data_IF_106345161091
#
_entry.id   IF_106345161091
#
_cell.length_a   1.000
_cell.length_b   1.000
_cell.length_c   1.000
_cell.angle_alpha   90.00
_cell.angle_beta   90.00
_cell.angle_gamma   90.00
#
_symmetry.space_group_name_H-M   'P 1'
#
loop_
_entity.id
_entity.type
_entity.pdbx_description
1 polymer ?
#
# COMPACT_ATOMS: atom_id res chain seq x y z
N UNK A 1 -3.61 -16.18 24.32
CA UNK A 1 -3.04 -15.01 23.46
C UNK A 1 -3.63 -14.83 22.83
N UNK A 2 -4.24 -13.87 22.68
CA UNK A 2 -4.53 -13.33 22.08
C UNK A 2 -3.97 -12.60 20.37
N UNK A 3 -4.10 -12.97 18.97
CA UNK A 3 -3.02 -13.23 18.02
C UNK A 3 -3.07 -11.38 17.78
N UNK A 4 -1.85 -11.12 17.57
CA UNK A 4 -1.64 -9.89 16.93
C UNK A 4 -1.18 -10.08 15.35
N UNK A 5 -1.94 -9.18 15.16
CA UNK A 5 -1.86 -8.82 13.22
C UNK A 5 -0.85 -7.59 12.80
N UNK A 6 -0.13 -7.91 12.35
CA UNK A 6 1.06 -6.83 12.08
C UNK A 6 1.83 -7.43 10.64
N UNK A 7 0.32 -7.45 10.09
CA UNK A 7 0.40 -7.53 7.94
C UNK A 7 -0.35 -6.32 7.64
N UNK A 8 -0.41 -5.60 8.40
CA UNK A 8 -1.18 -4.08 7.83
C UNK A 8 -0.92 -3.47 5.93
N UNK A 9 0.34 -4.11 5.65
CA UNK A 9 0.69 -3.88 4.35
C UNK A 9 -0.14 -4.82 3.09
N UNK A 10 -0.53 -5.33 3.64
CA UNK A 10 -1.32 -6.64 2.89
C UNK A 10 -2.68 -6.38 2.69
N UNK A 11 -2.88 -6.43 3.75
CA UNK A 11 -4.76 -5.74 4.19
C UNK A 11 -4.66 -5.26 5.36
N UNK A 12 -5.67 -4.38 6.06
CA UNK A 12 -6.35 -3.46 7.44
C UNK A 12 -7.69 -3.70 7.67
N UNK A 13 -8.00 -4.39 8.94
CA UNK A 13 -9.25 -4.83 9.47
C UNK A 13 -10.02 -3.98 8.93
N UNK A 14 -11.50 -4.05 8.16
CA UNK A 14 -12.61 -2.88 8.27
C UNK A 14 -13.02 -1.74 9.00
N UNK A 15 -12.72 -0.76 9.07
CA UNK A 15 -12.84 0.35 10.05
C UNK A 15 -14.90 0.29 10.38
N UNK A 16 -14.69 0.70 11.62
CA UNK A 16 -16.55 1.14 11.97
C UNK A 16 -16.95 1.97 11.02
N UNK A 17 -16.65 2.62 10.26
CA UNK A 17 -17.25 3.84 9.88
C UNK A 17 -17.51 3.43 8.25
N UNK A 18 -16.36 2.65 7.83
CA UNK A 18 -16.82 2.14 5.95
C UNK A 18 -17.87 1.26 6.63
N UNK A 19 -17.40 0.56 7.57
CA UNK A 19 -18.78 -0.60 7.90
C UNK A 19 -20.42 -0.28 7.99
N UNK A 20 -20.32 1.19 8.79
CA UNK A 20 -21.52 1.11 9.18
C UNK A 20 -22.22 2.21 7.48
N UNK A 21 -21.35 2.81 7.34
CA UNK A 21 -21.60 3.64 5.71
C UNK A 21 -21.79 2.54 4.69
N UNK A 22 -20.89 1.64 5.12
CA UNK A 22 -21.80 0.23 3.13
C UNK A 22 -22.86 -0.39 4.17
N UNK A 23 -23.55 -0.72 5.49
CA UNK A 23 -24.83 -1.14 6.01
C UNK A 23 -26.04 -0.18 5.47
N UNK A 24 -25.51 1.33 5.42
CA UNK A 24 -26.39 2.07 5.67
C UNK A 24 -27.10 2.58 3.98
N UNK A 25 -26.01 2.09 2.84
CA UNK A 25 -25.97 1.68 1.76
C UNK A 25 -26.59 1.04 0.81
N UNK A 26 -27.31 -0.61 2.22
CA UNK A 26 -27.48 -1.87 1.43
C UNK A 26 -28.92 -1.57 1.01
N UNK A 27 -29.27 -0.86 1.80
CA UNK A 27 -30.99 -0.24 1.49
C UNK A 27 -31.37 1.02 0.51
N UNK A 28 -30.18 1.22 -0.06
CA UNK A 28 -30.88 2.16 -1.64
C UNK A 28 -30.52 1.35 -2.70
N UNK A 29 -31.81 0.99 -3.36
CA UNK A 29 -31.87 -0.14 -4.22
C UNK A 29 -32.23 0.40 -5.34
N UNK A 30 -31.71 1.94 -5.99
CA UNK A 30 -31.52 2.10 -7.13
C UNK A 30 -30.04 1.75 -7.90
N UNK A 31 -30.53 1.71 -9.63
CA UNK A 31 -29.51 1.73 -10.31
C UNK A 31 -28.55 2.80 -10.68
N UNK A 32 -27.58 3.30 -10.65
CA UNK A 32 -27.38 5.18 -10.65
C UNK A 32 -27.81 5.22 -12.04
N UNK A 33 -27.74 4.70 -12.87
CA UNK A 33 -27.81 4.52 -14.10
C UNK A 33 -30.06 5.43 -14.86
N UNK A 34 -30.49 4.83 -13.74
CA UNK A 34 -31.69 4.80 -14.07
C UNK A 34 -31.79 6.31 -13.81
N UNK A 35 -33.20 6.89 -14.57
CA UNK A 35 -33.90 8.31 -14.35
C UNK A 35 -34.91 8.33 -13.24
N UNK A 36 -35.21 7.27 -12.57
CA UNK A 36 -36.53 7.26 -11.44
C UNK A 36 -35.66 7.46 -10.43
N UNK A 37 -36.80 8.16 -9.18
CA UNK A 37 -36.28 8.82 -8.01
C UNK A 37 -35.32 7.83 -7.53
N UNK A 38 -34.97 6.39 -7.29
CA UNK A 38 -34.44 5.67 -6.73
C UNK A 38 -33.13 5.70 -7.42
N UNK A 39 -33.11 5.63 -8.76
CA UNK A 39 -31.60 5.84 -9.63
C UNK A 39 -30.76 6.84 -9.31
N UNK A 40 -31.98 7.96 -9.06
CA UNK A 40 -31.31 9.52 -8.37
C UNK A 40 -30.75 9.34 -7.30
N UNK A 41 -31.30 8.90 -6.31
CA UNK A 41 -30.73 8.88 -5.09
C UNK A 41 -29.63 8.12 -4.98
N UNK A 42 -29.18 6.98 -5.27
CA UNK A 42 -27.89 5.85 -6.22
C UNK A 42 -27.46 6.67 -6.53
N UNK A 43 -27.70 7.40 -7.60
CA UNK A 43 -26.29 8.36 -8.21
C UNK A 43 -25.78 9.48 -7.41
N UNK A 44 -27.07 10.15 -6.75
CA UNK A 44 -26.36 11.51 -5.50
C UNK A 44 -25.67 10.65 -4.55
N UNK A 45 -25.82 9.40 -4.17
CA UNK A 45 -24.68 8.68 -2.99
C UNK A 45 -23.31 8.39 -4.11
N UNK A 46 -23.67 8.12 -4.99
CA UNK A 46 -22.12 7.35 -5.63
C UNK A 46 -21.35 8.71 -5.73
N UNK A 47 -21.81 10.00 -6.35
CA UNK A 47 -21.15 11.53 -6.49
C UNK A 47 -20.73 12.20 -4.87
N UNK A 48 -21.40 11.92 -3.96
CA UNK A 48 -21.24 12.10 -3.02
C UNK A 48 -19.51 11.49 -2.29
N UNK A 49 -19.94 10.06 -2.50
CA UNK A 49 -18.64 9.02 -2.61
C UNK A 49 -17.72 9.44 -3.28
N UNK A 50 -17.56 9.69 -4.27
CA UNK A 50 -16.71 10.14 -5.59
C UNK A 50 -16.10 11.60 -5.24
N UNK A 51 -16.83 12.57 -4.48
CA UNK A 51 -16.27 13.52 -3.42
C UNK A 51 -15.78 13.62 -2.29
N UNK A 52 -15.82 12.87 -2.00
CA UNK A 52 -15.33 12.52 -0.30
C UNK A 52 -13.84 11.44 -0.63
N UNK A 53 -13.90 10.92 -1.74
CA UNK A 53 -12.26 10.10 -1.90
C UNK A 53 -11.70 11.24 -2.77
N UNK A 54 -12.39 12.48 -3.69
CA UNK A 54 -11.34 13.05 -4.25
C UNK A 54 -11.05 14.43 -2.96
N UNK A 55 -11.57 14.33 -2.27
CA UNK A 55 -11.21 15.34 -1.29
C UNK A 55 -10.00 15.00 0.14
N UNK A 56 -10.46 13.86 0.30
CA UNK A 56 -9.27 12.91 0.84
C UNK A 56 -7.75 12.89 0.49
N UNK A 57 -7.85 13.15 -0.61
CA UNK A 57 -6.77 12.63 -1.97
C UNK A 57 -5.95 13.79 -2.35
N UNK A 58 -6.48 15.09 -1.87
CA UNK A 58 -6.45 16.33 -2.35
C UNK A 58 -6.33 16.50 -3.83
N UNK A 59 -7.25 15.81 -4.47
CA UNK A 59 -7.44 15.47 -5.96
C UNK A 59 -8.98 16.07 -6.31
N UNK A 60 -9.34 17.11 -5.65
CA UNK A 60 -10.04 17.93 -6.25
C UNK A 60 -10.80 18.02 -7.63
N UNK A 61 -9.88 18.23 -8.13
CA UNK A 61 -9.70 19.42 -9.54
C UNK A 61 -9.35 17.86 -10.35
N UNK A 62 -9.46 16.68 -10.26
CA UNK A 62 -9.11 15.69 -10.62
C UNK A 62 -10.74 14.77 -11.08
N UNK A 63 -10.33 13.71 -11.68
CA UNK A 63 -11.01 12.70 -12.09
C UNK A 63 -10.97 11.50 -11.90
N UNK A 64 -12.24 10.90 -10.77
CA UNK A 64 -11.54 9.62 -10.01
C UNK A 64 -12.49 8.83 -10.82
N UNK A 65 -11.94 7.75 -11.22
CA UNK A 65 -12.64 6.51 -11.58
C UNK A 65 -12.56 5.56 -10.80
N UNK A 66 -13.77 4.69 -10.55
CA UNK A 66 -13.37 3.75 -9.37
C UNK A 66 -13.45 2.29 -10.39
N UNK A 67 -12.78 1.42 -9.49
CA UNK A 67 -12.27 0.04 -10.45
C UNK A 67 -12.43 -0.47 -8.74
N UNK A 68 -12.08 -1.96 -9.10
CA UNK A 68 -12.09 -3.54 -8.47
C UNK A 68 -11.15 -3.49 -7.29
N UNK A 69 -10.11 -1.99 -7.75
CA UNK A 69 -8.92 -2.14 -6.75
C UNK A 69 -7.86 -1.46 -7.41
N UNK A 70 -7.11 -1.64 -7.25
CA UNK A 70 -5.50 -0.61 -7.51
C UNK A 70 -4.78 -1.58 -8.40
N UNK A 71 -4.96 -3.18 -8.77
CA UNK A 71 -4.77 -3.89 -9.73
C UNK A 71 -5.58 -3.51 -10.95
N UNK A 72 -6.82 -3.65 -10.50
CA UNK A 72 -7.65 -2.82 -12.62
C UNK A 72 -7.04 -1.74 -12.58
N UNK A 73 -6.78 -0.80 -11.65
CA UNK A 73 -6.26 0.91 -12.05
C UNK A 73 -5.00 0.42 -12.98
N UNK A 74 -4.17 -0.26 -12.40
CA UNK A 74 -2.69 -0.50 -12.91
C UNK A 74 -2.72 -0.55 -14.79
N UNK A 75 -3.83 -1.70 -14.73
CA UNK A 75 -4.34 -1.91 -15.74
C UNK A 75 -4.61 -1.02 -17.12
N UNK A 76 -5.79 -0.23 -16.52
CA UNK A 76 -6.48 0.56 -16.71
C UNK A 76 -5.48 1.89 -16.79
N UNK A 77 -4.63 2.11 -16.30
CA UNK A 77 -3.48 3.21 -16.24
C UNK A 77 -2.29 2.90 -17.10
N UNK A 78 -2.07 1.99 -17.17
CA UNK A 78 -0.58 1.55 -17.66
C UNK A 78 -0.54 0.80 -19.19
N UNK A 79 -1.95 0.07 -19.47
CA UNK A 79 -1.98 -0.93 -20.94
C UNK A 79 -1.54 0.27 -21.98
N UNK A 80 -1.22 -0.40 -22.81
CA UNK A 80 -0.58 0.12 -24.19
C UNK A 80 0.25 1.33 -23.75
N UNK A 81 0.55 1.75 -23.36
CA UNK A 81 1.46 3.23 -22.92
C UNK A 81 3.17 2.93 -23.36
N UNK A 82 3.27 2.02 -22.89
CA UNK A 82 4.92 1.76 -23.06
C UNK A 82 5.41 2.38 -21.61
N UNK A 83 4.93 2.57 -20.82
CA UNK A 83 5.74 3.15 -19.45
C UNK A 83 6.78 2.38 -19.37
N UNK A 84 7.88 3.04 -18.37
CA UNK A 84 9.14 2.43 -17.80
C UNK A 84 9.31 2.52 -16.24
N UNK A 85 9.42 1.32 -15.50
CA UNK A 85 8.74 1.09 -14.55
C UNK A 85 9.93 0.33 -13.61
N UNK A 86 10.51 0.18 -12.35
CA UNK A 86 11.54 -0.69 -11.37
C UNK A 86 11.01 -1.82 -11.41
N UNK A 87 11.77 -2.62 -11.01
CA UNK A 87 11.78 -3.96 -10.22
C UNK A 87 11.46 -3.83 -8.86
N UNK A 88 10.67 -3.08 -8.40
CA UNK A 88 10.45 -2.39 -6.89
C UNK A 88 9.03 -2.35 -6.89
N UNK A 89 8.31 -2.25 -8.29
CA UNK A 89 7.19 -2.11 -8.55
C UNK A 89 6.36 -3.29 -8.14
N UNK A 90 5.04 -3.14 -7.83
CA UNK A 90 3.85 -3.98 -7.27
C UNK A 90 3.60 -4.56 -8.75
N UNK A 91 3.48 -6.02 -8.48
CA UNK A 91 3.45 -6.93 -9.77
C UNK A 91 1.80 -6.49 -10.35
N UNK A 92 1.21 -5.94 -10.01
CA UNK A 92 0.19 -5.35 -10.69
C UNK A 92 0.11 -4.14 -11.53
N UNK A 93 1.50 -3.60 -10.97
CA UNK A 93 2.01 -2.47 -12.01
C UNK A 93 3.26 -3.01 -12.98
N UNK A 94 4.18 -4.06 -12.39
CA UNK A 94 5.29 -4.64 -13.44
C UNK A 94 4.65 -5.51 -14.21
N UNK A 95 3.62 -5.64 -14.16
CA UNK A 95 2.89 -6.73 -15.36
C UNK A 95 2.40 -5.97 -16.91
N UNK A 96 2.35 -4.40 -16.99
CA UNK A 96 2.16 -3.44 -17.75
C UNK A 96 3.18 -2.67 -18.09
N UNK A 97 4.42 -2.76 -17.35
CA UNK A 97 5.58 -2.08 -17.64
C UNK A 97 6.88 -2.11 -18.10
N UNK A 98 7.66 -1.66 -18.59
CA UNK A 98 8.83 -2.28 -19.00
C UNK A 98 9.95 -1.93 -17.69
N UNK A 99 10.81 -2.77 -17.00
CA UNK A 99 11.44 -2.96 -15.85
C UNK A 99 13.27 -2.03 -16.79
N UNK A 100 13.07 -1.07 -16.30
CA UNK A 100 13.56 -0.01 -17.20
C UNK A 100 14.24 1.26 -16.24
N UNK A 101 13.67 1.25 -15.32
CA UNK A 101 14.17 2.46 -13.98
C UNK A 101 15.18 1.48 -13.07
N UNK A 102 16.59 2.19 -12.93
CA UNK A 102 17.36 2.19 -11.70
C UNK A 102 16.58 1.89 -10.67
N UNK A 103 17.53 0.89 -10.00
CA UNK A 103 17.04 1.17 -8.47
C UNK A 103 18.41 1.03 -7.82
N UNK A 104 18.71 1.59 -6.46
CA UNK A 104 19.84 1.52 -5.73
C UNK A 104 19.94 0.55 -4.43
N UNK A 105 20.83 0.89 -3.91
CA UNK A 105 20.59 0.07 -2.41
C UNK A 105 19.90 0.21 -1.38
N UNK A 106 19.25 1.26 -1.41
CA UNK A 106 18.44 2.28 -0.62
C UNK A 106 16.66 2.00 -0.85
N UNK A 107 16.82 1.59 -1.80
CA UNK A 107 15.27 1.21 -2.56
C UNK A 107 15.01 2.49 -3.30
N UNK A 108 16.41 3.32 -4.14
CA UNK A 108 15.70 4.16 -4.29
C UNK A 108 15.36 3.99 -5.80
N UNK A 109 14.36 4.61 -6.27
CA UNK A 109 14.53 5.12 -8.32
C UNK A 109 15.11 5.85 -9.24
N UNK A 110 15.74 5.88 -10.05
CA UNK A 110 16.07 6.81 -10.41
C UNK A 110 14.90 7.08 -11.66
N UNK A 111 14.76 8.42 -11.83
CA UNK A 111 13.74 8.42 -12.97
C UNK A 111 14.05 9.36 -13.72
N UNK A 112 14.68 9.07 -15.37
CA UNK A 112 15.19 10.15 -16.06
C UNK A 112 13.59 10.81 -16.70
N UNK A 113 12.74 10.40 -17.18
CA UNK A 113 11.30 10.87 -18.02
C UNK A 113 10.38 10.75 -17.20
N UNK A 114 9.89 11.69 -16.47
CA UNK A 114 8.56 11.61 -15.70
C UNK A 114 7.26 10.92 -16.19
N UNK A 115 7.22 11.86 -17.61
CA UNK A 115 5.99 11.69 -18.53
C UNK A 115 6.14 10.35 -18.90
N UNK A 116 7.25 9.58 -19.12
CA UNK A 116 7.04 7.94 -19.81
C UNK A 116 7.01 7.00 -18.41
N UNK A 117 7.25 6.91 -17.10
CA UNK A 117 7.21 6.47 -16.02
C UNK A 117 6.04 6.19 -15.18
N UNK A 118 6.57 5.14 -14.04
CA UNK A 118 5.37 4.48 -13.21
C UNK A 118 6.59 4.90 -12.16
N UNK A 119 5.73 5.64 -11.12
CA UNK A 119 6.24 4.78 -10.05
C UNK A 119 5.91 5.30 -8.51
N UNK A 120 5.90 4.00 -7.81
CA UNK A 120 5.28 3.44 -6.30
C UNK A 120 5.84 4.81 -5.98
N UNK A 121 4.99 5.26 -5.14
CA UNK A 121 5.49 6.69 -3.67
C UNK A 121 6.05 6.02 -2.60
N UNK A 122 5.36 4.74 -2.72
CA UNK A 122 5.93 3.70 -1.23
C UNK A 122 6.05 2.17 -1.15
N UNK A 123 7.05 1.67 -1.07
CA UNK A 123 6.62 0.56 -1.53
C UNK A 123 6.37 -0.07 -0.18
N UNK A 124 5.69 -1.41 -0.92
CA UNK A 124 5.01 -2.12 0.30
C UNK A 124 5.63 -3.23 0.88
N UNK A 125 6.96 -3.50 0.64
CA UNK A 125 8.00 -4.63 1.39
C UNK A 125 8.89 -3.90 2.74
N UNK A 126 9.16 -2.58 2.19
CA UNK A 126 10.39 -2.46 2.79
C UNK A 126 9.55 -0.80 3.68
N UNK A 127 8.95 0.00 3.08
CA UNK A 127 8.41 0.26 3.38
C UNK A 127 9.30 1.87 2.60
N UNK A 128 10.06 1.99 2.07
CA UNK A 128 11.10 2.75 1.25
C UNK A 128 10.06 4.04 0.67
N UNK A 129 10.40 5.11 0.53
CA UNK A 129 9.64 6.39 0.39
C UNK A 129 10.55 6.86 -0.35
N UNK A 130 9.85 6.88 -2.07
CA UNK A 130 10.07 7.41 -3.54
C UNK A 130 10.14 8.61 -3.66
N UNK A 131 11.23 9.89 -3.84
CA UNK A 131 11.24 11.47 -4.39
C UNK A 131 10.01 11.33 -5.95
N UNK A 132 8.94 11.60 -5.68
CA UNK A 132 7.90 11.10 -6.99
C UNK A 132 7.87 12.58 -7.90
N UNK A 133 9.10 12.73 -9.04
CA UNK A 133 9.24 13.81 -9.72
C UNK A 133 7.97 14.53 -10.69
N UNK A 134 7.70 15.16 -10.77
CA UNK A 134 6.67 16.37 -11.42
C UNK A 134 6.69 16.11 -12.61
N UNK A 135 4.95 15.39 -13.13
CA UNK A 135 4.71 14.82 -14.38
C UNK A 135 4.94 13.38 -14.34
N UNK A 136 5.27 13.31 -13.12
CA UNK A 136 5.23 11.44 -13.59
C UNK A 136 3.92 11.28 -13.79
N UNK A 137 3.85 9.72 -15.13
CA UNK A 137 2.74 9.24 -15.69
C UNK A 137 1.93 8.30 -15.08
N UNK A 138 2.42 7.62 -14.05
CA UNK A 138 1.32 7.15 -13.30
C UNK A 138 1.98 6.94 -11.74
N UNK A 139 1.36 7.21 -10.55
CA UNK A 139 2.00 6.87 -9.20
C UNK A 139 1.28 5.73 -8.38
N UNK A 140 2.13 5.02 -7.83
CA UNK A 140 1.26 4.41 -7.10
C UNK A 140 1.15 4.87 -5.84
N UNK A 141 -0.19 5.15 -5.16
CA UNK A 141 0.08 5.71 -4.33
C UNK A 141 -0.36 4.95 -2.80
N UNK A 142 -1.04 3.60 -3.46
CA UNK A 142 -1.66 2.68 -2.64
C UNK A 142 -1.25 2.39 -1.07
N UNK A 143 -0.08 2.62 -1.01
CA UNK A 143 0.61 1.94 0.26
C UNK A 143 1.23 3.74 1.38
N UNK A 144 0.34 4.73 0.84
CA UNK A 144 0.70 6.36 1.45
C UNK A 144 -0.76 6.43 1.91
N UNK A 145 -1.82 6.67 1.12
CA UNK A 145 -2.86 6.87 1.09
C UNK A 145 -3.56 6.48 2.59
N UNK A 146 -3.50 7.55 3.06
CA UNK A 146 -4.71 7.02 4.63
C UNK A 146 -3.05 6.99 6.01
N UNK A 147 -1.97 6.66 5.45
CA UNK A 147 -0.68 6.84 6.22
C UNK A 147 0.09 7.76 6.89
N UNK A 148 -0.02 8.70 5.92
CA UNK A 148 0.78 9.77 5.75
C UNK A 148 0.48 10.98 4.46
N UNK A 149 0.26 12.53 4.92
CA UNK A 149 -0.20 13.21 4.50
C UNK A 149 0.45 13.55 2.87
N UNK A 150 -0.97 13.15 2.25
CA UNK A 150 -0.78 13.11 0.70
C UNK A 150 -1.48 14.11 -0.29
N UNK A 151 -1.19 14.93 -0.85
CA UNK A 151 -1.73 15.90 -1.88
C UNK A 151 -1.67 15.25 -3.23
N UNK A 152 -2.44 14.52 -4.06
CA UNK A 152 -2.74 14.37 -5.45
C UNK A 152 -2.39 15.27 -6.23
N UNK A 153 -3.10 16.48 -5.89
CA UNK A 153 -2.12 17.71 -7.41
C UNK A 153 -1.02 18.23 -7.00
N UNK A 154 -0.27 18.34 -5.74
CA UNK A 154 0.87 18.87 -4.93
C UNK A 154 1.99 17.85 -5.24
N UNK A 155 1.46 16.54 -5.70
CA UNK A 155 2.48 15.48 -6.28
C UNK A 155 3.02 15.67 -7.62
N UNK A 156 2.03 16.34 -8.51
CA UNK A 156 2.60 16.42 -9.90
C UNK A 156 2.11 15.49 -10.40
N UNK A 157 1.29 14.18 -9.84
CA UNK A 157 1.22 13.46 -11.04
C UNK A 157 0.56 13.40 -11.64
N UNK A 158 0.37 12.56 -13.07
CA UNK A 158 -0.57 12.96 -13.96
C UNK A 158 -1.71 11.46 -13.37
N UNK A 159 -1.63 10.25 -13.10
CA UNK A 159 -2.60 9.64 -13.18
C UNK A 159 -1.82 8.89 -11.38
N UNK A 160 -3.35 8.80 -10.49
CA UNK A 160 -2.53 7.86 -9.10
C UNK A 160 -3.33 6.40 -9.42
N UNK A 161 -2.85 5.60 -7.70
CA UNK A 161 -3.45 4.61 -8.09
C UNK A 161 -3.89 4.24 -6.63
N UNK A 162 -4.94 3.84 -6.20
CA UNK A 162 -5.54 3.83 -4.62
C UNK A 162 -6.12 2.61 -4.94
N UNK A 163 -6.29 1.68 -3.27
CA UNK A 163 -7.19 1.28 -2.76
C UNK A 163 -7.69 0.56 -1.25
N UNK A 164 -9.17 1.05 -1.57
CA UNK A 164 -9.99 0.48 -0.17
C UNK A 164 -9.02 -0.01 1.29
N UNK A 165 -8.67 -1.04 0.75
CA UNK A 165 -8.73 -1.86 1.62
C UNK A 165 -7.53 -1.71 2.53
N UNK A 166 -6.31 -1.06 1.74
CA UNK A 166 -5.25 -1.13 2.35
C UNK A 166 -5.57 0.14 3.86
N UNK A 167 -6.38 1.56 3.13
CA UNK A 167 -6.92 2.07 4.78
C UNK A 167 -7.87 1.70 5.73
N UNK A 168 -8.33 0.49 5.51
CA UNK A 168 -9.62 -0.12 6.15
C UNK A 168 -10.65 0.11 5.83
N UNK A 169 -10.93 0.28 4.46
CA UNK A 169 -12.31 0.31 3.68
C UNK A 169 -12.25 -1.40 2.94
N UNK A 170 -13.39 -1.36 2.26
CA UNK A 170 -13.91 -2.75 1.43
C UNK A 170 -12.71 -3.42 0.62
N UNK A 171 -12.71 -4.31 1.06
CA UNK A 171 -11.44 -5.27 -0.06
C UNK A 171 -12.68 -5.28 -1.67
N UNK A 172 -12.23 -5.49 -2.65
CA UNK A 172 -13.07 -5.01 -4.21
C UNK A 172 -13.27 -3.64 -4.47
N UNK A 173 -12.39 -3.06 -3.90
CA UNK A 173 -12.94 -1.39 -4.94
C UNK A 173 -11.56 -0.57 -4.39
N UNK A 174 -11.65 0.09 -5.59
CA UNK A 174 -10.43 0.94 -5.42
C UNK A 174 -10.36 1.96 -6.42
N UNK A 175 -9.30 3.26 -6.61
CA UNK A 175 -9.54 4.35 -7.82
C UNK A 175 -8.48 4.04 -8.42
N UNK A 176 -8.52 4.75 -9.75
CA UNK A 176 -7.73 5.63 -10.26
C UNK A 176 -7.82 7.26 -10.44
N UNK A 177 -6.86 7.60 -10.30
CA UNK A 177 -7.22 9.46 -10.03
C UNK A 177 -6.49 10.03 -11.20
N UNK A 178 -7.13 10.62 -11.97
CA UNK A 178 -6.83 11.35 -13.38
C UNK A 178 -6.44 12.95 -13.39
N UNK A 179 -5.25 13.38 -13.20
CA UNK A 179 -5.23 15.18 -13.52
C UNK A 179 -6.38 15.07 -14.70
N UNK A 180 -7.00 16.30 -14.82
CA UNK A 180 -7.84 16.71 -15.92
C UNK A 180 -7.37 16.76 -17.75
N UNK A 181 -7.89 16.34 -18.25
CA UNK A 181 -7.29 15.88 -19.52
C UNK A 181 -6.59 14.85 -20.17
N UNK A 182 -6.01 13.63 -18.72
CA UNK A 182 -6.07 12.57 -18.84
C UNK A 182 -6.77 11.83 -19.50
N UNK A 183 -6.45 11.09 -21.00
CA UNK A 183 -7.40 9.82 -21.54
C UNK A 183 -7.14 8.77 -21.12
N UNK A 184 -7.82 7.64 -20.59
CA UNK A 184 -6.98 6.34 -20.84
C UNK A 184 -8.22 5.43 -21.61
N UNK A 185 -8.23 4.37 -22.38
CA UNK A 185 -8.97 3.66 -23.31
C UNK A 185 -9.23 2.62 -22.06
N UNK A 186 -11.03 2.62 -22.00
CA UNK A 186 -11.80 1.50 -21.34
C UNK A 186 -11.06 -0.22 -21.95
N UNK A 187 -10.64 -0.61 -20.31
CA UNK A 187 -10.39 -2.22 -20.48
C UNK A 187 -11.01 -2.86 -20.25
N UNK A 188 -11.98 -2.60 -20.01
CA UNK A 188 -13.36 -3.10 -19.28
C UNK A 188 -14.33 -2.45 -20.41
N UNK A 189 -15.11 -2.82 -21.52
CA UNK A 189 -15.85 -2.23 -22.35
C UNK A 189 -17.49 -2.75 -22.29
N UNK A 190 -18.41 -1.72 -22.23
CA UNK A 190 -19.91 -2.06 -22.30
C UNK A 190 -20.63 -0.45 -21.95
N UNK A 191 -21.51 -0.61 -20.75
CA UNK A 191 -22.30 0.85 -20.84
C UNK A 191 -21.99 1.80 -20.54
N UNK A 192 -20.29 2.19 -20.79
CA UNK A 192 -20.10 3.56 -20.35
C UNK A 192 -20.26 4.28 -19.21
N UNK A 193 -20.37 3.39 -17.79
CA UNK A 193 -20.23 3.57 -16.44
C UNK A 193 -18.64 4.32 -16.12
N UNK A 194 -18.56 5.03 -15.20
CA UNK A 194 -17.15 6.15 -14.75
C UNK A 194 -17.07 6.60 -16.28
N UNK A 195 -17.89 7.36 -16.36
CA UNK A 195 -17.41 8.56 -17.52
C UNK A 195 -16.73 7.90 -19.20
N UNK A 196 -17.42 6.78 -19.02
CA UNK A 196 -16.98 5.66 -20.65
C UNK A 196 -15.25 5.01 -20.46
N UNK A 197 -15.09 5.21 -19.26
CA UNK A 197 -13.60 4.33 -18.67
C UNK A 197 -13.17 3.26 -17.95
N UNK A 198 -14.40 2.76 -17.52
CA UNK A 198 -15.05 1.81 -16.77
C UNK A 198 -16.23 0.93 -16.70
N UNK A 199 -16.81 0.03 -17.78
CA UNK A 199 -17.86 -0.06 -17.38
C UNK A 199 -18.52 -0.88 -16.63
N UNK A 200 -19.50 -1.50 -16.06
CA UNK A 200 -20.35 -2.05 -15.14
C UNK A 200 -20.90 -1.55 -14.14
N UNK A 201 -22.58 -2.08 -13.83
CA UNK A 201 -23.09 -1.45 -12.66
C UNK A 201 -22.01 -0.78 -11.45
N UNK A 202 -21.95 0.14 -11.08
CA UNK A 202 -21.04 0.76 -10.31
C UNK A 202 -21.65 -0.08 -8.72
N UNK A 203 -20.50 -0.39 -8.08
CA UNK A 203 -20.38 -0.62 -7.20
C UNK A 203 -20.50 0.41 -5.53
N UNK A 204 -22.12 0.64 -5.41
CA UNK A 204 -22.58 2.01 -4.63
C UNK A 204 -21.78 1.53 -3.32
N UNK A 205 -22.17 0.83 -2.56
CA UNK A 205 -21.46 0.02 -1.23
C UNK A 205 -20.22 0.27 -0.99
N UNK A 206 -19.56 -0.44 -2.03
CA UNK A 206 -18.03 -0.48 -1.83
C UNK A 206 -17.59 1.10 -1.91
N UNK A 207 -18.25 2.14 -2.66
CA UNK A 207 -17.50 3.36 -2.89
C UNK A 207 -18.13 4.02 -2.02
N UNK A 208 -19.15 4.12 -0.94
CA UNK A 208 -19.31 4.84 0.10
C UNK A 208 -18.40 4.43 1.29
N UNK A 209 -18.45 3.07 1.67
CA UNK A 209 -17.56 2.02 2.22
C UNK A 209 -16.20 2.94 2.20
N UNK A 210 -15.10 2.80 0.86
CA UNK A 210 -14.10 3.46 0.55
C UNK A 210 -14.25 5.02 1.29
N UNK A 211 -15.11 5.85 0.78
CA UNK A 211 -14.99 7.48 0.76
C UNK A 211 -15.24 7.52 2.80
N UNK A 212 -15.92 6.85 3.26
CA UNK A 212 -15.91 6.35 4.98
C UNK A 212 -14.22 6.64 5.47
N UNK A 213 -13.98 5.19 4.86
CA UNK A 213 -12.30 4.88 5.13
C UNK A 213 -11.38 5.38 4.79
N UNK A 214 -11.45 6.83 3.68
CA UNK A 214 -10.61 7.28 3.01
C UNK A 214 -10.44 8.91 4.32
N UNK A 215 -12.35 9.30 4.48
CA UNK A 215 -12.48 10.32 5.46
C UNK A 215 -11.79 10.17 6.87
N UNK A 216 -11.57 9.23 7.55
CA UNK A 216 -11.73 8.34 8.69
C UNK A 216 -9.81 8.44 8.76
N UNK A 217 -9.28 7.52 7.31
CA UNK A 217 -7.76 7.37 7.55
C UNK A 217 -7.36 9.25 7.49
N UNK A 218 -7.62 9.85 6.94
CA UNK A 218 -7.06 11.51 6.76
C UNK A 218 -7.29 12.35 7.78
N UNK A 219 -8.04 11.86 8.74
CA UNK A 219 -8.19 12.54 10.09
C UNK A 219 -7.31 11.69 11.29
N UNK A 220 -6.77 10.39 11.08
CA UNK A 220 -5.98 9.34 11.92
C UNK A 220 -4.31 10.49 11.16
N UNK A 221 -4.14 10.74 10.09
CA UNK A 221 -2.97 11.42 9.77
C UNK A 221 -3.51 12.94 10.28
N UNK A 222 -3.72 13.58 9.91
CA UNK A 222 -3.87 14.84 11.07
C UNK A 222 -3.99 15.03 12.06
N UNK A 223 -4.68 13.95 12.97
CA UNK A 223 -3.81 13.68 14.35
C UNK A 223 -2.89 13.81 14.92
N UNK A 224 -2.09 12.87 13.78
CA UNK A 224 -0.33 12.51 14.17
C UNK A 224 -0.75 11.13 14.72
N UNK A 225 -2.06 10.12 14.93
CA UNK A 225 -1.84 8.78 15.06
C UNK A 225 -0.43 7.70 14.44
N UNK A 226 -0.14 7.99 12.93
CA UNK A 226 0.66 7.33 12.64
C UNK A 226 2.16 7.82 12.89
N UNK A 227 2.26 9.18 13.65
CA UNK A 227 3.58 9.38 14.52
C UNK A 227 3.89 8.73 15.91
N UNK A 228 2.88 8.10 16.56
CA UNK A 228 2.98 6.93 17.31
C UNK A 228 3.23 5.85 16.56
N UNK A 229 2.68 5.23 15.39
CA UNK A 229 2.94 3.95 15.31
C UNK A 229 4.69 4.17 14.29
N UNK A 230 5.14 5.00 14.15
CA UNK A 230 6.38 5.51 13.76
C UNK A 230 7.50 4.32 14.80
N UNK A 231 7.13 5.65 15.96
CA UNK A 231 7.67 5.46 17.21
C UNK A 231 7.55 3.69 17.80
N UNK A 232 6.30 2.85 17.95
CA UNK A 232 6.59 1.79 17.94
C UNK A 232 7.46 0.91 16.86
N UNK A 233 7.27 1.50 15.64
CA UNK A 233 8.28 0.84 14.35
C UNK A 233 9.36 0.86 14.92
N UNK A 234 9.99 1.96 16.01
CA UNK A 234 11.49 2.27 16.32
C UNK A 234 11.76 1.41 17.27
N UNK A 235 10.75 1.31 18.32
CA UNK A 235 10.66 0.57 19.44
C UNK A 235 11.21 -1.24 18.99
N UNK A 236 10.17 -1.82 18.06
CA UNK A 236 10.28 -3.00 17.52
C UNK A 236 11.79 -3.02 16.23
N UNK A 237 12.34 -1.85 15.88
CA UNK A 237 13.63 -2.11 15.04
C UNK A 237 14.59 -2.18 15.73
N UNK A 238 14.80 -1.46 17.20
CA UNK A 238 15.85 -1.39 18.26
C UNK A 238 15.66 -2.95 19.34
N UNK A 239 15.16 -3.20 19.10
CA UNK A 239 14.88 -4.37 20.40
C UNK A 239 15.05 -5.76 19.54
N UNK A 240 14.83 -6.01 18.25
CA UNK A 240 15.38 -6.85 16.90
C UNK A 240 17.29 -6.63 16.64
N UNK A 241 17.42 -5.63 16.65
CA UNK A 241 18.83 -5.00 16.65
C UNK A 241 19.51 -5.01 17.74
N UNK A 242 19.14 -5.48 19.14
CA UNK A 242 19.72 -5.28 20.27
C UNK A 242 19.60 -7.21 20.96
N UNK A 243 18.94 -7.86 19.90
CA UNK A 243 19.23 -9.47 20.04
C UNK A 243 20.14 -9.88 18.72
N UNK A 244 20.47 -9.20 17.73
CA UNK A 244 20.50 -9.39 16.40
C UNK A 244 21.59 -8.64 15.78
N UNK A 245 22.96 -8.63 15.80
CA UNK A 245 23.61 -7.28 15.14
C UNK A 245 23.87 -7.91 13.99
N UNK A 246 23.56 -9.39 13.46
CA UNK A 246 23.93 -9.72 11.84
C UNK A 246 22.39 -9.67 11.54
N UNK A 247 21.26 -8.88 12.01
CA UNK A 247 20.15 -8.69 11.24
C UNK A 247 19.97 -7.25 10.77
N UNK A 248 19.33 -6.91 8.90
CA UNK A 248 19.44 -5.65 8.58
C UNK A 248 18.42 -5.62 8.39
N UNK A 249 17.91 -3.98 8.93
CA UNK A 249 16.93 -3.78 8.28
C UNK A 249 16.59 -2.62 7.09
N UNK A 250 16.03 -3.39 6.34
CA UNK A 250 16.24 -2.50 4.57
C UNK A 250 15.33 -1.43 5.11
N UNK A 251 16.19 -0.38 4.44
CA UNK A 251 16.09 0.94 4.36
C UNK A 251 16.04 2.08 5.51
N UNK A 252 16.94 1.53 6.26
CA UNK A 252 16.87 2.22 7.89
C UNK A 252 18.33 3.32 8.14
N UNK A 253 19.05 2.97 7.78
CA UNK A 253 20.52 3.58 7.46
C UNK A 253 20.74 4.46 6.21
N UNK A 254 18.71 4.99 5.81
CA UNK A 254 19.32 6.26 5.06
C UNK A 254 19.85 7.52 5.94
N UNK A 255 20.87 7.76 6.53
CA UNK A 255 21.75 8.30 7.02
C UNK A 255 20.45 10.09 7.10
N UNK A 256 20.07 10.96 7.91
CA UNK A 256 19.53 12.01 7.57
C UNK A 256 20.57 12.62 7.07
N UNK A 257 20.48 13.35 5.57
CA UNK A 257 21.17 14.87 5.70
C UNK A 257 19.38 15.34 6.60
N UNK A 258 20.44 15.65 8.05
CA UNK A 258 19.62 16.41 8.88
C UNK A 258 19.44 17.79 8.10
N UNK A 259 18.58 17.83 6.84
CA UNK A 259 17.94 18.87 6.17
C UNK A 259 17.16 18.61 5.20
N UNK A 260 16.28 16.99 5.53
CA UNK A 260 15.01 17.19 4.70
C UNK A 260 13.97 16.58 5.90
N UNK A 261 13.26 17.49 5.66
CA UNK A 261 11.55 17.48 6.85
C UNK A 261 10.65 16.39 6.50
N UNK A 262 11.34 15.40 5.70
CA UNK A 262 10.47 14.51 4.92
C UNK A 262 11.03 13.45 5.39
N UNK A 263 10.05 12.34 6.10
CA UNK A 263 9.94 10.99 6.44
C UNK A 263 10.71 9.56 5.14
N UNK A 264 11.62 8.82 5.18
CA UNK A 264 12.44 8.48 4.01
C UNK A 264 11.77 6.93 4.04
N UNK A 265 10.83 6.78 5.36
CA UNK A 265 10.35 5.18 5.24
C UNK A 265 8.70 5.30 5.77
N UNK A 266 7.98 4.89 5.40
CA UNK A 266 6.44 4.13 6.26
C UNK A 266 6.52 4.35 7.52
N UNK A 267 5.75 4.95 8.12
CA UNK A 267 5.75 4.70 9.84
C UNK A 267 5.24 3.31 10.35
N UNK A 268 4.73 2.77 9.77
CA UNK A 268 4.39 1.35 9.93
C UNK A 268 5.13 0.27 9.67
N UNK A 269 6.12 0.19 8.54
CA UNK A 269 6.62 -0.57 8.14
C UNK A 269 7.74 -0.93 8.52
N UNK A 270 9.16 -2.26 8.88
CA UNK A 270 9.52 -2.77 9.04
C UNK A 270 10.01 -4.28 7.44
N UNK A 271 11.17 -3.85 7.02
CA UNK A 271 11.28 -5.14 6.78
C UNK A 271 12.85 -5.22 7.27
N UNK A 272 13.11 -6.62 7.59
CA UNK A 272 14.38 -6.83 7.76
C UNK A 272 14.37 -8.75 7.55
N UNK A 273 15.83 -8.52 7.24
CA UNK A 273 16.67 -9.56 6.39
C UNK A 273 17.51 -10.13 7.83
N UNK A 274 17.31 -11.52 7.92
CA UNK A 274 18.38 -12.37 8.87
C UNK A 274 18.51 -13.43 8.54
N UNK A 275 20.37 -12.70 7.74
CA UNK A 275 20.82 -14.46 7.21
C UNK A 275 21.15 -15.51 7.50
N UNK A 276 20.43 -16.80 6.78
CA UNK A 276 20.58 -18.24 7.20
C UNK A 276 19.19 -18.73 7.97
N UNK A 277 18.15 -17.31 8.39
CA UNK A 277 16.70 -17.84 8.70
C UNK A 277 16.03 -17.16 7.17
N UNK A 278 15.22 -18.62 6.88
CA UNK A 278 14.78 -18.41 5.90
C UNK A 278 13.01 -17.91 6.08
N UNK A 279 12.30 -16.60 5.80
CA UNK A 279 11.81 -15.92 6.01
C UNK A 279 9.99 -16.76 6.02
N UNK A 280 10.13 -17.70 5.27
CA UNK A 280 8.87 -18.38 5.57
C UNK A 280 8.95 -19.06 6.45
N UNK A 281 10.10 -19.71 7.32
CA UNK A 281 10.47 -20.25 8.62
C UNK A 281 9.84 -19.40 9.67
N UNK A 282 10.10 -18.30 9.62
CA UNK A 282 10.22 -16.86 10.75
C UNK A 282 8.41 -16.79 10.62
N UNK A 283 7.84 -16.47 9.39
CA UNK A 283 6.52 -16.07 9.56
C UNK A 283 6.10 -17.64 10.04
N UNK A 284 5.78 -18.66 9.63
CA UNK A 284 5.22 -20.20 10.32
C UNK A 284 5.81 -19.69 11.64
N UNK A 285 7.11 -19.61 12.68
CA UNK A 285 7.23 -19.85 13.73
C UNK A 285 6.59 -18.69 14.76
N UNK A 286 6.51 -17.46 14.13
CA UNK A 286 5.59 -16.24 14.33
C UNK A 286 3.84 -16.55 14.13
N UNK A 287 3.28 -17.20 13.72
CA UNK A 287 2.36 -17.73 13.86
C UNK A 287 2.09 -18.10 14.85
N UNK A 288 2.62 -19.46 14.65
CA UNK A 288 2.67 -20.33 15.79
C UNK A 288 2.66 -19.47 17.06
N UNK A 289 3.77 -18.54 17.32
CA UNK A 289 3.73 -17.68 18.60
C UNK A 289 2.47 -16.33 18.52
N UNK A 290 1.62 -16.36 17.78
CA UNK A 290 0.26 -15.29 17.93
C UNK A 290 0.46 -14.26 17.09
N UNK A 291 1.59 -14.18 16.18
CA UNK A 291 1.72 -12.96 15.15
C UNK A 291 1.77 -13.46 13.89
N UNK A 292 0.28 -12.56 13.34
CA UNK A 292 0.08 -12.70 11.53
C UNK A 292 1.31 -11.54 10.84
N UNK A 293 2.15 -12.22 10.53
CA UNK A 293 3.24 -11.47 9.90
C UNK A 293 3.62 -12.02 8.06
N UNK A 294 4.75 -11.31 7.30
CA UNK A 294 4.49 -11.71 6.13
C UNK A 294 6.22 -11.89 6.03
N UNK A 295 6.15 -12.64 4.60
CA UNK A 295 7.49 -12.59 4.25
C UNK A 295 7.93 -11.24 2.79
N UNK A 296 8.41 -10.99 2.71
CA UNK A 296 8.70 -10.55 1.30
C UNK A 296 8.06 -11.43 0.58
N UNK A 297 7.79 -10.48 -0.55
CA UNK A 297 7.21 -11.65 -1.87
C UNK A 297 5.78 -12.22 -1.92
N UNK A 298 5.35 -11.52 -0.48
CA UNK A 298 4.27 -12.90 -0.09
C UNK A 298 2.70 -12.90 -1.31
N UNK A 299 3.03 -11.99 -2.47
CA UNK A 299 1.87 -11.84 -3.46
C UNK A 299 2.27 -13.02 -4.67
N UNK A 300 3.18 -13.74 -4.80
CA UNK A 300 3.75 -14.83 -5.57
C UNK A 300 2.76 -15.79 -5.16
N UNK A 301 1.94 -16.18 -5.69
CA UNK A 301 1.20 -17.19 -6.10
C UNK A 301 1.44 -18.85 -5.31
N UNK A 302 2.24 -19.06 -4.24
CA UNK A 302 2.19 -19.89 -3.49
C UNK A 302 3.69 -20.65 -3.91
N UNK A 303 4.09 -20.39 -4.50
CA UNK A 303 5.98 -20.46 -4.85
C UNK A 303 6.93 -19.36 -4.66
N UNK A 304 7.69 -20.14 -3.50
CA UNK A 304 8.19 -18.85 -2.60
C UNK A 304 9.69 -19.04 -3.47
N UNK A 305 9.88 -17.58 -3.77
CA UNK A 305 11.14 -17.27 -4.52
C UNK A 305 11.87 -15.87 -3.61
N UNK A 306 12.78 -15.37 -3.88
CA UNK A 306 13.34 -15.02 -3.02
C UNK A 306 12.91 -13.06 -3.51
N UNK A 307 13.00 -12.12 -2.69
CA UNK A 307 12.32 -11.02 -2.97
C UNK A 307 12.86 -10.16 -3.84
N UNK A 308 11.95 -9.75 -5.19
CA UNK A 308 12.35 -9.22 -6.69
C UNK A 308 12.76 -8.16 -6.19
N UNK A 309 12.41 -7.29 -5.12
CA UNK A 309 12.45 -5.98 -4.46
C UNK A 309 13.56 -5.99 -3.61
N UNK A 310 14.18 -7.16 -2.88
CA UNK A 310 15.80 -6.89 -2.50
C UNK A 310 16.87 -7.16 -3.36
N UNK A 311 16.32 -8.71 -4.35
CA UNK A 311 17.22 -8.69 -4.79
C UNK A 311 17.82 -7.31 -6.01
N UNK A 312 16.71 -6.75 -6.01
CA UNK A 312 16.82 -5.06 -7.39
C UNK A 312 17.90 -4.03 -5.80
N UNK A 313 17.11 -4.20 -4.71
CA UNK A 313 18.13 -3.17 -4.09
C UNK A 313 19.66 -4.14 -4.02
N UNK A 314 20.25 -5.07 -4.42
CA UNK A 314 21.73 -5.29 -4.58
C UNK A 314 21.86 -6.85 -3.65
N UNK A 315 20.69 -7.16 -2.48
CA UNK A 315 20.78 -8.22 -1.60
C UNK A 315 21.20 -9.64 -2.54
N UNK A 316 21.82 -9.99 -2.48
CA UNK A 316 22.25 -11.60 -2.81
C UNK A 316 20.55 -12.89 -2.25
N UNK A 317 20.60 -13.30 -3.35
CA UNK A 317 18.76 -14.40 -3.52
C UNK A 317 18.80 -15.20 -2.35
N UNK A 318 19.50 -15.74 -1.41
CA UNK A 318 19.68 -16.10 -0.24
C UNK A 318 19.75 -15.35 1.25
N UNK A 319 20.36 -14.01 0.81
CA UNK A 319 19.53 -13.27 1.96
C UNK A 319 18.29 -12.59 1.43
N UNK A 320 18.15 -12.06 0.24
CA UNK A 320 16.39 -12.13 -0.11
C UNK A 320 15.59 -12.46 0.80
N UNK A 321 15.72 -13.90 0.30
CA UNK A 321 14.79 -15.52 0.83
C UNK A 321 14.61 -14.81 2.39
N UNK A 322 15.66 -14.53 3.37
CA UNK A 322 15.41 -14.65 4.85
C UNK A 322 14.70 -13.29 5.29
N UNK A 323 14.08 -12.55 4.48
CA UNK A 323 13.91 -11.63 4.80
C UNK A 323 11.82 -11.84 5.46
N UNK A 324 11.63 -10.79 6.66
CA UNK A 324 10.68 -11.21 7.34
C UNK A 324 9.99 -9.26 7.42
N UNK A 325 9.08 -9.45 7.31
CA UNK A 325 7.95 -7.68 6.87
C UNK A 325 6.91 -7.78 8.27
N UNK A 326 7.37 -7.04 9.04
CA UNK A 326 6.21 -6.66 10.09
C UNK A 326 5.59 -5.26 9.68
N UNK A 327 4.28 -5.32 9.65
CA UNK A 327 3.21 -3.70 9.13
C UNK A 327 2.50 -3.69 10.18
N UNK A 328 2.94 -2.46 11.03
CA UNK A 328 1.79 -2.37 11.96
C UNK A 328 0.53 -1.24 12.07
N UNK A 329 -0.23 -1.69 12.87
CA UNK A 329 -1.82 -0.81 12.57
C UNK A 329 -1.81 0.20 13.83
N UNK A 330 -2.39 1.08 13.34
CA UNK A 330 -3.19 2.08 14.68
C UNK A 330 -3.80 1.85 15.63
N UNK A 331 -3.98 0.51 15.85
CA UNK A 331 -3.93 -0.14 17.12
C UNK A 331 -3.51 -1.09 17.70
N UNK A 332 -2.08 -0.92 17.11
CA UNK A 332 -1.11 -1.86 17.48
C UNK A 332 -0.43 -1.10 18.68
N UNK A 333 0.10 -2.41 20.33
CA UNK A 333 0.28 -1.41 20.95
C UNK A 333 1.98 -1.87 21.44
N UNK A 334 1.96 -0.73 22.25
CA UNK A 334 3.66 -1.49 22.50
C UNK A 334 4.10 -2.74 23.67
N UNK A 335 2.97 -3.12 24.08
CA UNK A 335 2.87 -4.52 24.35
C UNK A 335 3.48 -5.45 23.55
N UNK A 336 2.01 -5.33 22.21
CA UNK A 336 2.30 -6.35 21.20
C UNK A 336 3.42 -6.30 20.71
N UNK A 337 4.09 -5.11 20.21
CA UNK A 337 5.45 -5.06 20.29
C UNK A 337 6.42 -5.46 20.99
N UNK A 338 7.03 -5.51 22.07
CA UNK A 338 7.45 -5.96 23.23
C UNK A 338 7.41 -7.72 22.95
N UNK A 339 6.11 -8.35 22.99
CA UNK A 339 6.07 -9.59 23.00
C UNK A 339 6.49 -10.24 21.48
N UNK A 340 5.85 -9.40 20.77
CA UNK A 340 6.58 -9.96 18.95
C UNK A 340 8.02 -9.91 19.28
N UNK A 341 9.13 -9.04 19.79
CA UNK A 341 10.46 -8.86 20.27
C UNK A 341 10.89 -10.06 20.91
N UNK A 342 10.14 -10.23 22.19
CA UNK A 342 10.78 -11.86 22.68
C UNK A 342 10.26 -12.55 21.83
N UNK A 343 9.14 -13.23 21.39
CA UNK A 343 8.95 -13.91 20.70
C UNK A 343 10.18 -14.33 19.30
N UNK A 344 10.24 -13.30 18.65
CA UNK A 344 11.21 -13.68 17.66
C UNK A 344 12.35 -13.90 18.30
N UNK A 345 13.18 -13.09 19.04
CA UNK A 345 14.61 -13.69 19.81
C UNK A 345 14.59 -14.71 21.01
N UNK A 346 13.41 -15.06 21.15
CA UNK A 346 13.41 -16.63 21.92
C UNK A 346 13.60 -17.76 19.87
N UNK A 347 13.19 -16.88 19.21
CA UNK A 347 12.86 -18.43 18.22
C UNK A 347 14.63 -18.13 17.35
N UNK A 348 15.00 -16.95 17.27
CA UNK A 348 16.21 -16.76 16.65
C UNK A 348 17.00 -17.45 17.51
N UNK A 349 17.15 -16.96 19.03
CA UNK A 349 18.21 -18.32 19.40
C UNK A 349 18.51 -20.17 19.17
N UNK A 350 17.13 -20.04 19.11
CA UNK A 350 16.91 -21.45 18.68
C UNK A 350 17.39 -22.35 17.59
N UNK A 351 17.12 -21.08 16.60
CA UNK A 351 17.48 -21.37 15.11
C UNK A 351 19.19 -21.49 15.27
N UNK A 352 19.62 -20.61 15.88
CA UNK A 352 21.46 -20.59 15.76
C UNK A 352 21.80 -21.56 16.78
N UNK A 353 21.01 -21.72 17.93
CA UNK A 353 21.80 -23.22 18.60
C UNK A 353 21.25 -24.60 17.72
N UNK A 354 20.90 -24.40 16.43
CA UNK A 354 20.83 -25.44 16.00
C UNK A 354 21.42 -25.59 14.24
N UNK A 355 22.37 -24.49 14.15
CA UNK A 355 23.24 -24.01 12.91
C UNK A 355 24.69 -23.94 13.56
N UNK A 356 25.31 -23.81 14.40
CA UNK A 356 26.14 -23.93 15.36
C UNK A 356 26.48 -25.81 15.61
#
# INVERSE_FOLDING_TARGET
MMRVYLDHNATSPLRAEARAAMIAAMDVVGNPSSVHAEGRAAKSLMERARADVAEALGAVEADIVFTSGATEAAGLACAGRDLAGAAVEHDAVGAWVRDALAVDAQGRVTVEDAGASVLQLANSETGVIQNVPAGIAVCDMTQVFGKMPLDFMASGARMALVSAHKLGGPKGIGALVLRRGQEVPAQIKGGGQEMGRRSGTENIIGMVGFAAAAKAAVRDVAEGRWDRVAELRNILENGLEAASKKTIFVGKDRGGAESLSVPHRLPNTSCFVTPGWKGETQVMQMDLAGFAVSAGSACSSGKVRASRVLTAMGFVPADAASALRVSLGLETTEDDVLRFIDAWTGKLRKHEARAA
#
